data_IF_680548633328
#
_entry.id   IF_680548633328
#
_cell.length_a   1.000
_cell.length_b   1.000
_cell.length_c   1.000
_cell.angle_alpha   90.00
_cell.angle_beta   90.00
_cell.angle_gamma   90.00
#
_symmetry.space_group_name_H-M   'P 1'
#
loop_
_entity.id
_entity.type
_entity.pdbx_description
1 polymer ?
#
# COMPACT_ATOMS: atom_id res chain seq x y z
N UNK A 1 -15.77 33.08 20.89
CA UNK A 1 -14.06 32.67 20.92
C UNK A 1 -13.84 31.91 20.16
N UNK A 2 -12.57 32.23 19.96
CA UNK A 2 -11.92 30.81 19.39
C UNK A 2 -11.29 29.90 20.41
N UNK A 3 -11.29 28.53 19.89
CA UNK A 3 -10.98 27.35 20.73
C UNK A 3 -9.63 27.71 20.34
N UNK A 4 -9.46 27.06 22.26
CA UNK A 4 -8.03 27.23 22.58
C UNK A 4 -7.58 25.80 22.56
N UNK A 5 -7.93 24.60 21.73
CA UNK A 5 -7.70 23.25 21.74
C UNK A 5 -6.98 23.28 20.29
N UNK A 6 -5.53 23.25 20.16
CA UNK A 6 -4.92 22.41 18.87
C UNK A 6 -4.73 21.14 18.98
N UNK A 7 -4.41 20.26 18.48
CA UNK A 7 -4.19 18.84 18.23
C UNK A 7 -3.10 18.64 17.48
N UNK A 8 -2.26 18.06 17.64
CA UNK A 8 -0.82 17.25 17.23
C UNK A 8 -1.21 16.08 16.01
N UNK A 9 -0.90 16.38 14.80
CA UNK A 9 -1.00 14.84 13.93
C UNK A 9 -0.64 13.89 14.55
N UNK A 10 0.33 13.71 15.74
CA UNK A 10 0.59 12.75 16.57
C UNK A 10 -0.46 12.08 17.16
N UNK A 11 -1.89 12.86 17.46
CA UNK A 11 -3.12 12.14 18.20
C UNK A 11 -4.12 11.97 17.42
N UNK A 12 -3.46 11.77 16.44
CA UNK A 12 -5.02 10.92 15.40
C UNK A 12 -3.97 9.59 14.92
N UNK A 13 -5.28 8.53 15.02
CA UNK A 13 -4.74 7.10 14.65
C UNK A 13 -5.67 6.55 13.46
N UNK A 14 -4.86 5.63 13.24
CA UNK A 14 -5.49 4.83 11.80
C UNK A 14 -6.13 3.64 12.23
N UNK A 15 -6.78 3.28 11.68
CA UNK A 15 -7.47 1.55 11.83
C UNK A 15 -7.94 1.22 10.49
N UNK A 16 -7.76 -0.39 10.44
CA UNK A 16 -8.30 -0.80 9.30
C UNK A 16 -9.18 -2.28 9.78
N UNK A 17 -9.92 -2.42 8.99
CA UNK A 17 -10.38 -4.15 9.14
C UNK A 17 -11.10 -4.50 8.12
N UNK A 18 -11.13 -5.39 7.52
CA UNK A 18 -11.55 -6.15 6.15
C UNK A 18 -13.11 -6.42 6.48
N UNK A 19 -14.13 -6.27 4.90
CA UNK A 19 -15.32 -6.16 5.32
C UNK A 19 -15.90 -7.91 4.74
N UNK A 20 -16.65 -7.54 5.46
CA UNK A 20 -17.85 -8.74 4.90
C UNK A 20 -18.50 -8.64 4.19
N UNK A 21 -18.97 -7.71 3.45
CA UNK A 21 -20.01 -6.89 2.57
C UNK A 21 -18.98 -6.17 1.81
N UNK A 22 -18.82 -5.92 0.37
CA UNK A 22 -17.71 -5.01 -0.26
C UNK A 22 -18.38 -3.40 0.14
N UNK A 23 -17.73 -2.63 0.33
CA UNK A 23 -18.19 -1.04 0.71
C UNK A 23 -19.17 -1.34 1.60
N UNK A 24 -19.34 -2.00 2.56
CA UNK A 24 -20.39 -1.79 3.87
C UNK A 24 -18.98 -1.57 5.08
N UNK A 25 -19.38 -0.18 5.60
CA UNK A 25 -18.54 -0.06 6.85
C UNK A 25 -17.98 -0.83 8.03
N UNK A 26 -17.44 -1.02 8.26
CA UNK A 26 -17.04 -2.28 9.75
C UNK A 26 -17.15 -0.88 10.98
N UNK A 27 -17.37 -1.33 12.13
CA UNK A 27 -17.15 -0.42 12.98
C UNK A 27 -16.49 -0.99 14.23
N UNK A 28 -16.27 -2.60 14.49
CA UNK A 28 -16.32 -3.14 15.63
C UNK A 28 -15.23 -3.77 14.92
N UNK A 29 -13.89 -4.25 15.88
CA UNK A 29 -12.97 -5.08 16.05
C UNK A 29 -11.40 -4.47 15.41
N UNK A 30 -11.75 -3.22 15.05
CA UNK A 30 -10.29 -2.58 14.07
C UNK A 30 -8.98 -2.83 14.58
N UNK A 31 -8.30 -2.46 14.00
CA UNK A 31 -7.18 -2.68 13.96
C UNK A 31 -5.96 -1.49 13.86
N UNK A 32 -5.52 -1.62 14.88
CA UNK A 32 -4.52 0.17 14.34
C UNK A 32 -3.26 0.03 13.43
N UNK A 33 -3.22 0.56 12.99
CA UNK A 33 -1.82 0.83 11.37
C UNK A 33 -0.69 1.69 12.61
N UNK A 34 0.15 1.41 12.44
CA UNK A 34 1.51 1.89 12.89
C UNK A 34 2.06 3.10 11.95
N UNK A 35 1.50 4.23 12.30
CA UNK A 35 1.58 5.51 11.52
C UNK A 35 2.48 6.61 11.62
N UNK A 36 3.32 7.35 11.01
CA UNK A 36 4.44 8.78 11.69
C UNK A 36 3.54 9.59 10.28
N UNK A 37 2.85 9.13 9.59
CA UNK A 37 2.23 10.49 8.45
C UNK A 37 0.79 10.20 8.19
N UNK A 38 -0.01 10.75 7.92
CA UNK A 38 -1.17 10.75 7.69
C UNK A 38 -1.98 11.70 6.43
N UNK A 39 -2.17 12.05 5.51
CA UNK A 39 -2.50 12.70 4.44
C UNK A 39 -3.85 12.67 4.19
N UNK A 40 -4.19 14.14 3.79
CA UNK A 40 -5.59 14.31 3.94
C UNK A 40 -6.27 13.78 2.84
N UNK A 41 -7.57 12.62 2.88
CA UNK A 41 -7.77 12.09 1.70
C UNK A 41 -8.68 13.20 0.40
N UNK A 42 -7.79 12.84 -0.96
CA UNK A 42 -8.01 13.51 -1.95
C UNK A 42 -9.36 13.49 -2.31
N UNK A 43 -10.12 14.90 -2.09
CA UNK A 43 -11.70 15.22 -2.19
C UNK A 43 -12.07 15.27 -3.36
N UNK A 44 -11.67 15.42 -4.56
CA UNK A 44 -10.91 14.84 -5.92
C UNK A 44 -13.25 15.12 -5.95
N UNK A 45 -13.43 16.72 -6.49
CA UNK A 45 -14.80 17.05 -6.33
C UNK A 45 -15.05 17.60 -7.49
N UNK A 46 -16.23 16.72 -8.49
CA UNK A 46 -16.43 17.74 -9.79
C UNK A 46 -17.60 18.64 -9.28
N UNK A 47 -16.85 20.06 -10.02
CA UNK A 47 -17.66 21.01 -9.78
C UNK A 47 -17.82 22.07 -10.87
N UNK A 48 -18.81 22.73 -11.36
CA UNK A 48 -18.89 23.73 -12.19
C UNK A 48 -19.29 24.76 -11.65
N UNK A 49 -19.05 26.05 -12.17
CA UNK A 49 -18.64 27.26 -11.29
C UNK A 49 -18.68 28.44 -12.63
N UNK A 50 -19.25 27.71 -13.55
CA UNK A 50 -19.83 28.64 -14.47
C UNK A 50 -20.72 29.61 -14.61
N UNK A 51 -20.81 30.76 -15.02
CA UNK A 51 -22.24 31.62 -15.04
C UNK A 51 -23.17 31.00 -16.46
N UNK A 52 -23.98 30.62 -15.84
CA UNK A 52 -25.30 30.21 -16.51
C UNK A 52 -26.47 31.00 -17.19
N UNK A 53 -26.29 30.88 -18.12
CA UNK A 53 -27.82 31.71 -19.15
C UNK A 53 -29.12 31.25 -17.92
N UNK A 54 -29.60 31.87 -17.71
CA UNK A 54 -31.45 31.57 -16.77
C UNK A 54 -31.82 32.73 -15.86
N UNK A 55 -30.89 33.51 -15.12
CA UNK A 55 -30.74 34.00 -14.08
C UNK A 55 -30.73 35.89 -14.74
N UNK A 56 -31.31 36.57 -13.62
CA UNK A 56 -31.12 38.19 -14.11
C UNK A 56 -29.73 38.12 -13.73
N UNK A 57 -28.79 39.38 -14.78
CA UNK A 57 -27.56 39.75 -14.59
C UNK A 57 -26.12 38.62 -15.28
N UNK A 58 -24.76 39.34 -15.08
CA UNK A 58 -23.71 38.24 -16.01
C UNK A 58 -23.28 38.17 -14.45
N UNK A 59 -23.53 37.87 -12.90
CA UNK A 59 -22.63 37.58 -12.11
C UNK A 59 -23.25 35.57 -11.98
N UNK A 60 -22.07 34.78 -11.34
CA UNK A 60 -22.31 33.53 -10.76
C UNK A 60 -23.08 33.38 -9.81
N UNK A 61 -24.20 32.88 -10.00
CA UNK A 61 -25.73 32.56 -8.96
C UNK A 61 -25.60 31.38 -8.33
N UNK A 62 -25.95 30.88 -7.01
CA UNK A 62 -25.79 30.53 -6.14
C UNK A 62 -26.85 29.04 -6.87
N UNK A 63 -27.71 29.19 -7.77
CA UNK A 63 -28.07 28.07 -8.78
C UNK A 63 -27.03 27.38 -9.58
N UNK A 64 -26.36 28.60 -10.11
CA UNK A 64 -25.54 27.95 -10.85
C UNK A 64 -24.26 26.89 -10.35
N UNK A 65 -24.15 26.83 -9.32
CA UNK A 65 -22.99 26.00 -8.47
C UNK A 65 -23.81 24.72 -8.91
N UNK A 66 -22.81 23.83 -9.17
CA UNK A 66 -23.03 22.35 -9.03
C UNK A 66 -21.80 21.78 -8.70
N UNK A 67 -21.92 20.52 -7.65
CA UNK A 67 -20.87 19.83 -7.24
C UNK A 67 -21.70 18.47 -6.77
N UNK A 68 -20.74 17.70 -7.22
CA UNK A 68 -21.02 16.08 -7.05
C UNK A 68 -20.07 15.28 -6.11
N UNK A 69 -20.16 14.39 -5.43
CA UNK A 69 -19.33 14.06 -4.59
C UNK A 69 -19.20 12.74 -4.00
N UNK A 70 -20.55 12.18 -5.19
CA UNK A 70 -20.42 10.37 -5.50
C UNK A 70 -19.78 9.29 -6.23
N UNK A 71 -19.65 9.94 -7.63
CA UNK A 71 -18.74 8.87 -8.70
C UNK A 71 -17.64 9.94 -8.68
N UNK A 72 -16.20 9.30 -7.59
CA UNK A 72 -15.08 10.13 -7.52
C UNK A 72 -14.07 8.92 -7.00
N UNK A 73 -12.88 9.12 -7.31
CA UNK A 73 -12.13 7.98 -6.53
C UNK A 73 -11.61 8.92 -5.43
N UNK A 74 -11.27 8.34 -4.36
CA UNK A 74 -10.86 9.36 -3.09
C UNK A 74 -9.58 8.11 -2.70
N UNK A 75 -8.74 8.99 -2.75
CA UNK A 75 -7.38 8.17 -2.24
C UNK A 75 -6.27 8.62 -1.04
N UNK A 76 -5.92 7.99 -0.47
CA UNK A 76 -5.15 8.36 1.14
C UNK A 76 -3.93 7.51 1.12
N UNK A 77 -2.56 8.37 1.28
CA UNK A 77 -1.38 7.55 1.54
C UNK A 77 -1.06 7.59 3.22
N UNK A 78 -0.13 6.55 3.45
CA UNK A 78 -0.52 6.21 5.02
C UNK A 78 1.04 5.98 4.58
N UNK A 79 1.66 5.66 5.95
CA UNK A 79 3.30 5.58 5.85
C UNK A 79 3.36 5.44 7.46
N UNK A 80 4.39 4.34 7.77
CA UNK A 80 4.90 4.25 8.76
C UNK A 80 5.78 2.97 9.22
N UNK A 81 5.81 2.64 10.34
CA UNK A 81 6.59 1.83 10.76
C UNK A 81 5.58 0.02 10.61
N UNK A 82 6.65 -1.15 9.99
CA UNK A 82 6.15 -2.27 9.16
C UNK A 82 6.44 -3.15 10.51
N UNK A 83 4.82 -3.83 10.76
CA UNK A 83 4.41 -4.73 12.35
C UNK A 83 4.00 -5.90 11.67
N UNK A 84 4.54 -7.02 11.70
CA UNK A 84 3.81 -8.42 11.52
C UNK A 84 2.75 -8.04 12.41
N UNK A 85 1.57 -7.94 11.95
CA UNK A 85 0.33 -8.31 12.59
C UNK A 85 -0.58 -8.04 11.20
N UNK A 86 -2.02 -8.68 11.90
CA UNK A 86 -3.10 -9.47 11.09
C UNK A 86 -3.63 -7.46 9.98
N UNK A 87 -3.00 -6.51 10.29
CA UNK A 87 -3.60 -4.86 10.16
C UNK A 87 -2.31 -5.04 8.29
N UNK A 88 -1.45 -4.81 8.82
CA UNK A 88 -0.32 -4.88 8.10
C UNK A 88 -0.22 -5.78 6.99
N UNK A 89 -0.34 -7.44 7.52
CA UNK A 89 -0.12 -8.32 6.48
C UNK A 89 -1.35 -8.13 5.78
N UNK A 90 -2.91 -7.96 6.24
CA UNK A 90 -4.09 -7.27 4.94
C UNK A 90 -3.66 -6.54 4.25
N UNK A 91 -2.93 -5.49 4.29
CA UNK A 91 -2.72 -4.71 3.52
C UNK A 91 -1.77 -5.20 1.98
N UNK A 92 -0.79 -5.97 2.68
CA UNK A 92 -0.23 -6.66 1.59
C UNK A 92 -1.07 -7.66 0.31
N UNK A 93 -2.41 -8.39 1.64
CA UNK A 93 -2.79 -9.54 1.04
C UNK A 93 -4.22 -8.77 0.03
N UNK A 94 -4.25 -7.82 0.33
CA UNK A 94 -5.41 -6.72 -0.41
C UNK A 94 -4.45 -6.53 -1.75
N UNK A 95 -3.27 -6.00 -1.95
CA UNK A 95 -2.69 -5.34 -3.03
C UNK A 95 -2.75 -6.92 -3.54
N UNK A 96 -1.66 -7.99 -3.74
CA UNK A 96 -1.60 -9.57 -4.22
C UNK A 96 -2.52 -9.82 -4.59
N UNK A 97 -3.87 -10.10 -3.91
CA UNK A 97 -4.72 -10.47 -4.10
C UNK A 97 -5.22 -12.36 -3.66
N UNK A 98 -4.07 -12.18 -2.48
CA UNK A 98 -3.81 -13.34 -1.44
C UNK A 98 -4.87 -13.30 -0.23
N UNK A 99 -5.94 -14.56 -0.63
CA UNK A 99 -6.88 -14.75 0.51
C UNK A 99 -6.19 -15.31 2.14
N UNK A 100 -6.34 -14.76 3.43
CA UNK A 100 -6.08 -14.61 4.58
C UNK A 100 -4.88 -14.09 5.05
N UNK A 101 -4.89 -13.40 6.07
CA UNK A 101 -4.12 -12.46 6.57
C UNK A 101 -3.26 -13.19 7.36
N UNK A 102 -3.51 -14.50 7.21
CA UNK A 102 -2.29 -15.67 8.52
C UNK A 102 -1.33 -16.48 6.88
N UNK A 103 -1.76 -15.84 5.32
CA UNK A 103 -0.63 -16.42 4.25
C UNK A 103 0.23 -15.49 4.36
N UNK A 104 1.23 -16.45 3.53
CA UNK A 104 2.34 -15.46 2.93
C UNK A 104 2.11 -14.36 2.19
N UNK A 105 1.29 -13.28 1.69
CA UNK A 105 0.98 -12.26 0.33
C UNK A 105 1.96 -12.51 -0.82
N UNK A 106 1.50 -12.98 -2.44
CA UNK A 106 2.37 -12.92 -3.05
C UNK A 106 1.53 -12.80 -4.37
N UNK A 107 2.36 -12.25 -5.38
CA UNK A 107 1.75 -11.73 -6.50
C UNK A 107 2.27 -13.06 -7.49
N UNK A 108 1.23 -14.02 -7.29
CA UNK A 108 1.38 -15.37 -8.36
C UNK A 108 1.74 -15.05 -9.71
N UNK A 109 2.42 -16.09 -10.55
CA UNK A 109 2.55 -16.05 -12.18
C UNK A 109 0.96 -16.39 -12.69
N UNK A 110 0.99 -15.48 -13.64
CA UNK A 110 -0.34 -15.48 -14.54
C UNK A 110 -1.51 -14.85 -13.84
N UNK A 111 -0.79 -13.62 -12.92
CA UNK A 111 -1.41 -12.76 -12.17
C UNK A 111 -2.75 -11.95 -12.61
N UNK A 112 -4.17 -12.39 -12.62
CA UNK A 112 -5.24 -11.65 -12.96
C UNK A 112 -6.38 -12.12 -12.35
N UNK A 113 -6.30 -11.21 -10.98
CA UNK A 113 -7.56 -11.20 -9.95
C UNK A 113 -8.87 -10.92 -10.83
N UNK A 114 -9.85 -11.65 -10.13
CA UNK A 114 -11.57 -11.27 -10.53
C UNK A 114 -11.75 -9.95 -10.18
N UNK A 115 -12.80 -9.27 -10.51
CA UNK A 115 -13.22 -7.87 -10.41
C UNK A 115 -14.27 -8.29 -9.38
N UNK A 116 -14.26 -7.25 -8.56
CA UNK A 116 -14.82 -7.34 -7.60
C UNK A 116 -15.89 -6.43 -7.87
N UNK A 117 -17.66 -6.57 -7.00
CA UNK A 117 -18.85 -6.18 -7.00
C UNK A 117 -19.14 -5.35 -5.72
N UNK A 118 -19.02 -3.91 -5.40
CA UNK A 118 -19.57 -3.90 -4.12
C UNK A 118 -20.89 -4.21 -4.20
N UNK A 119 -21.19 -4.09 -2.59
CA UNK A 119 -22.47 -4.93 -2.13
C UNK A 119 -22.49 -6.16 -2.77
N UNK A 120 -21.06 -6.90 -2.67
CA UNK A 120 -21.20 -8.84 -3.01
C UNK A 120 -21.12 -8.50 -1.29
N UNK A 121 -21.77 -9.74 -1.05
CA UNK A 121 -22.04 -10.32 0.35
C UNK A 121 -20.89 -11.33 0.10
N UNK A 122 -21.06 -11.84 2.18
CA UNK A 122 -20.49 -13.38 1.95
C UNK A 122 -18.64 -13.60 1.52
N UNK A 123 -17.87 -12.22 1.75
CA UNK A 123 -16.67 -12.04 1.80
C UNK A 123 -16.08 -12.35 3.15
N UNK A 124 -14.82 -13.27 3.15
CA UNK A 124 -13.96 -13.09 4.35
C UNK A 124 -13.33 -11.74 4.96
N UNK A 125 -13.53 -11.55 6.16
CA UNK A 125 -12.90 -10.32 6.57
C UNK A 125 -11.88 -10.55 7.08
N UNK A 126 -11.42 -11.69 7.10
CA UNK A 126 -10.15 -12.29 7.23
C UNK A 126 -9.24 -11.84 5.60
N UNK A 127 -9.57 -11.91 4.61
CA UNK A 127 -8.78 -12.34 3.46
C UNK A 127 -8.68 -10.75 2.22
N UNK A 128 -9.08 -9.42 3.31
CA UNK A 128 -9.11 -8.28 3.00
C UNK A 128 -9.16 -7.66 1.83
N UNK A 129 -10.19 -8.75 0.98
CA UNK A 129 -10.80 -8.10 -0.55
C UNK A 129 -10.82 -6.87 -0.61
N UNK A 130 -11.86 -5.89 0.14
CA UNK A 130 -11.86 -5.24 0.70
C UNK A 130 -12.21 -4.68 2.38
N UNK A 131 -11.59 -3.27 2.78
CA UNK A 131 -11.66 -2.68 3.90
C UNK A 131 -12.23 -1.79 3.98
N UNK A 132 -12.72 -1.39 5.61
CA UNK A 132 -12.77 -0.03 6.16
C UNK A 132 -11.58 0.68 6.24
N UNK A 133 -11.59 1.87 6.52
CA UNK A 133 -9.91 2.37 6.64
C UNK A 133 -10.81 3.55 7.76
N UNK A 134 -10.37 3.76 8.64
CA UNK A 134 -10.48 5.54 9.53
C UNK A 134 -9.33 5.98 9.91
N UNK A 135 -9.56 7.46 9.69
CA UNK A 135 -8.51 8.22 10.69
C UNK A 135 -9.55 8.52 11.42
N UNK A 136 -8.71 8.07 12.97
CA UNK A 136 -9.28 8.61 13.84
C UNK A 136 -8.97 9.68 14.76
N UNK A 137 -10.01 10.60 14.73
CA UNK A 137 -9.74 12.21 15.56
C UNK A 137 -9.68 11.94 16.63
N UNK A 138 -8.77 12.77 17.27
CA UNK A 138 -8.25 12.38 18.94
C UNK A 138 -9.41 12.70 19.68
N UNK A 139 -9.67 12.02 20.14
CA UNK A 139 -11.00 11.84 21.56
C UNK A 139 -11.03 13.11 22.35
N UNK A 140 -12.29 13.87 21.79
CA UNK A 140 -13.06 14.97 22.44
C UNK A 140 -14.40 14.67 22.23
N UNK A 141 -15.13 15.35 23.32
CA UNK A 141 -16.97 15.07 22.76
C UNK A 141 -17.78 15.46 21.60
N UNK A 142 -16.70 15.80 20.65
CA UNK A 142 -17.41 15.96 19.70
C UNK A 142 -16.20 15.53 18.53
N UNK A 143 -15.72 14.24 18.74
CA UNK A 143 -14.60 13.75 17.12
C UNK A 143 -15.58 13.45 16.24
N UNK A 144 -14.91 13.75 15.04
CA UNK A 144 -15.42 13.50 13.91
C UNK A 144 -14.46 12.97 13.27
N UNK A 145 -14.51 11.46 12.71
CA UNK A 145 -13.76 10.61 12.35
C UNK A 145 -13.93 10.50 10.81
N UNK A 146 -12.92 10.38 10.19
CA UNK A 146 -12.94 10.01 8.46
C UNK A 146 -13.05 8.77 8.47
N UNK A 147 -14.20 8.23 7.63
CA UNK A 147 -14.17 6.77 7.48
C UNK A 147 -14.94 6.52 6.10
N UNK A 148 -13.61 5.85 5.53
CA UNK A 148 -13.64 4.68 3.61
C UNK A 148 -14.00 3.83 3.73
N UNK A 149 -15.27 3.32 3.54
CA UNK A 149 -15.86 2.09 3.33
C UNK A 149 -14.89 1.40 1.82
N UNK A 150 -15.21 0.15 1.77
CA UNK A 150 -14.40 -0.28 0.39
C UNK A 150 -13.29 -0.30 -0.11
N UNK A 151 -12.44 -0.20 0.79
CA UNK A 151 -10.89 0.64 0.34
C UNK A 151 -10.23 -0.58 -0.12
N UNK A 152 -9.35 -0.33 -1.06
CA UNK A 152 -8.62 -1.17 -2.00
C UNK A 152 -7.01 -0.09 -2.01
N UNK A 153 -5.46 -0.92 -1.85
CA UNK A 153 -4.15 -0.68 -2.03
C UNK A 153 -4.23 -0.92 -3.73
N UNK A 154 -3.36 0.79 -3.82
CA UNK A 154 -3.42 0.87 -5.17
C UNK A 154 -1.88 0.74 -5.49
N UNK A 155 -1.28 1.07 -4.53
CA UNK A 155 0.71 1.19 -4.22
C UNK A 155 0.76 0.83 -3.22
N UNK A 156 1.92 -0.29 -3.10
CA UNK A 156 2.62 -0.16 -1.10
C UNK A 156 4.04 -0.60 -1.38
N UNK A 157 4.90 0.10 -0.85
CA UNK A 157 6.33 0.02 -0.63
C UNK A 157 6.92 -0.77 1.10
N UNK A 158 7.19 -1.21 0.60
CA UNK A 158 8.57 -1.65 1.90
C UNK A 158 9.34 -1.82 2.13
N UNK A 159 10.48 -0.78 2.62
CA UNK A 159 11.76 -0.19 2.58
C UNK A 159 12.39 -0.78 4.16
N UNK A 160 13.80 -0.92 3.87
CA UNK A 160 14.54 -1.01 5.32
C UNK A 160 15.92 -0.41 5.00
N UNK A 161 16.75 0.49 5.83
CA UNK A 161 17.82 0.84 5.58
C UNK A 161 18.59 0.66 7.14
N UNK A 162 19.97 -0.25 7.21
CA UNK A 162 20.72 -0.65 8.25
C UNK A 162 21.47 0.91 9.08
N UNK A 163 21.69 2.23 8.10
CA UNK A 163 21.88 3.16 8.66
C UNK A 163 20.67 4.09 9.67
N UNK A 164 20.32 3.82 8.92
CA UNK A 164 18.77 5.07 9.60
C UNK A 164 18.04 4.11 10.77
N UNK A 165 17.44 4.71 11.78
CA UNK A 165 15.99 4.24 12.79
C UNK A 165 16.54 2.46 13.16
N UNK A 166 17.53 2.70 13.06
CA UNK A 166 18.33 1.25 13.66
C UNK A 166 18.09 0.07 12.70
N UNK A 167 18.15 0.20 11.37
CA UNK A 167 17.64 -1.02 10.31
C UNK A 167 15.96 -1.33 10.15
N UNK A 168 15.18 -0.32 11.13
CA UNK A 168 13.56 -0.76 10.86
C UNK A 168 13.42 -0.86 9.62
N UNK A 169 11.75 -1.53 9.58
CA UNK A 169 11.31 -1.87 8.11
C UNK A 169 10.34 -0.45 8.52
N UNK A 170 10.14 -0.38 6.98
CA UNK A 170 8.81 0.73 7.02
C UNK A 170 8.12 0.63 5.65
N UNK A 171 6.49 0.73 5.74
CA UNK A 171 6.12 0.81 4.78
C UNK A 171 5.13 2.13 4.37
N UNK A 172 4.84 2.29 3.27
CA UNK A 172 3.73 3.31 2.64
C UNK A 172 2.87 2.53 1.82
N UNK A 173 1.79 2.75 1.67
CA UNK A 173 0.72 2.78 1.50
C UNK A 173 0.02 3.46 1.00
N UNK A 174 -0.85 3.66 -0.50
CA UNK A 174 -1.66 3.88 -1.01
C UNK A 174 -3.23 3.60 -1.26
N UNK A 175 -4.23 3.90 -0.21
CA UNK A 175 -5.27 3.04 -0.24
C UNK A 175 -6.14 3.93 -1.34
N UNK A 176 -7.25 3.45 -1.78
CA UNK A 176 -8.39 4.15 -2.68
C UNK A 176 -9.74 3.40 -2.44
N UNK A 177 -10.62 4.30 -2.65
CA UNK A 177 -11.78 4.10 -2.51
C UNK A 177 -12.69 4.33 -3.63
N UNK A 178 -14.18 4.00 -4.07
CA UNK A 178 -14.78 4.14 -5.28
C UNK A 178 -16.13 4.51 -4.27
N UNK A 179 -15.82 4.02 -3.11
CA UNK A 179 -17.55 4.59 -2.31
C UNK A 179 -17.38 6.04 -1.56
N UNK A 180 -17.90 6.63 -1.65
CA UNK A 180 -18.75 8.07 -0.43
C UNK A 180 -18.13 8.01 0.81
N UNK A 181 -16.89 8.28 1.21
CA UNK A 181 -16.74 8.25 2.19
C UNK A 181 -17.33 9.25 3.42
N UNK A 182 -17.46 8.98 4.79
CA UNK A 182 -17.92 9.77 5.79
C UNK A 182 -16.84 10.81 6.45
N UNK A 183 -16.88 12.18 5.67
CA UNK A 183 -16.13 12.88 6.62
C UNK A 183 -16.47 13.47 7.91
N UNK A 184 -17.52 13.01 8.77
CA UNK A 184 -17.94 13.48 9.94
C UNK A 184 -18.57 12.49 10.69
N UNK A 185 -17.96 11.06 10.51
CA UNK A 185 -18.27 9.68 11.65
C UNK A 185 -18.66 10.57 12.63
N UNK A 186 -19.38 10.01 14.03
CA UNK A 186 -19.35 10.06 15.49
C UNK A 186 -19.74 8.93 16.19
N UNK A 187 -19.00 7.90 15.05
CA UNK A 187 -19.74 6.42 15.98
C UNK A 187 -18.33 6.75 17.04
N UNK A 188 -18.07 6.42 18.02
CA UNK A 188 -17.45 5.91 19.45
C UNK A 188 -16.76 4.31 18.94
N UNK A 189 -15.51 5.03 18.78
CA UNK A 189 -14.31 4.14 18.35
C UNK A 189 -13.34 3.41 19.63
N UNK A 190 -13.62 4.32 20.81
CA UNK A 190 -12.45 4.18 21.65
C UNK A 190 -12.50 3.09 22.93
N UNK A 191 -13.55 1.90 22.45
CA UNK A 191 -13.03 0.60 22.65
C UNK A 191 -13.48 -0.57 21.73
N UNK A 192 -12.80 -0.14 20.75
CA UNK A 192 -13.42 -0.74 19.03
C UNK A 192 -11.96 -1.20 18.59
N UNK A 193 -11.05 0.02 18.76
CA UNK A 193 -10.22 -0.17 18.00
C UNK A 193 -8.79 -0.88 18.60
N UNK A 194 -8.04 -2.30 18.47
CA UNK A 194 -6.91 -3.09 18.69
C UNK A 194 -5.43 -2.57 18.76
N UNK A 195 -4.72 -2.17 19.55
CA UNK A 195 -3.54 -1.63 19.35
C UNK A 195 -2.67 -2.67 18.65
N UNK A 196 -1.60 -1.92 17.81
CA UNK A 196 -0.30 -2.76 17.40
C UNK A 196 0.44 -2.94 18.66
N UNK A 197 1.38 -4.20 18.56
CA UNK A 197 2.46 -4.37 19.59
C UNK A 197 3.84 -4.59 19.05
N UNK A 198 4.55 -3.99 19.88
CA UNK A 198 6.02 -3.49 19.35
C UNK A 198 6.96 -4.79 19.30
N UNK A 199 6.21 -6.29 20.15
CA UNK A 199 6.85 -7.48 19.48
C UNK A 199 7.21 -7.49 18.38
N UNK A 200 5.75 -6.85 17.47
CA UNK A 200 5.79 -7.12 16.22
C UNK A 200 6.69 -6.83 14.95
N UNK A 201 7.65 -5.50 15.73
CA UNK A 201 8.06 -4.65 14.78
C UNK A 201 9.23 -5.83 13.93
N UNK A 202 9.86 -5.07 12.71
CA UNK A 202 10.77 -5.83 11.70
C UNK A 202 11.86 -5.19 11.87
N UNK A 203 13.41 -5.67 11.89
CA UNK A 203 14.10 -5.38 11.48
C UNK A 203 15.06 -5.90 10.36
N UNK A 204 16.37 -4.94 9.71
CA UNK A 204 17.03 -5.69 8.97
C UNK A 204 18.25 -6.47 9.51
N UNK A 205 18.21 -6.01 11.20
CA UNK A 205 19.25 -7.37 11.82
C UNK A 205 18.59 -8.25 12.00
N UNK A 206 17.80 -9.00 11.55
CA UNK A 206 17.10 -10.27 12.33
C UNK A 206 17.18 -11.22 10.89
N UNK A 207 17.61 -10.61 9.48
CA UNK A 207 17.92 -11.10 8.47
C UNK A 207 18.72 -12.22 8.17
N UNK A 208 18.76 -13.66 8.52
CA UNK A 208 19.46 -14.40 8.47
C UNK A 208 20.46 -14.94 7.04
N UNK A 209 19.45 -14.25 5.68
CA UNK A 209 20.19 -14.88 4.17
C UNK A 209 19.77 -13.52 3.73
N UNK A 210 20.91 -12.66 2.97
CA UNK A 210 20.34 -11.22 1.85
C UNK A 210 21.16 -11.74 0.43
N UNK A 211 20.28 -12.22 -0.30
CA UNK A 211 20.83 -12.36 -2.07
C UNK A 211 20.42 -11.18 -3.02
N UNK A 212 21.38 -10.82 -3.44
CA UNK A 212 20.90 -10.37 -4.78
C UNK A 212 21.38 -11.22 -6.22
N UNK A 213 20.62 -11.74 -7.36
CA UNK A 213 20.93 -13.02 -8.65
C UNK A 213 22.05 -13.98 -8.03
N UNK A 214 20.88 -14.32 -6.74
CA UNK A 214 21.15 -16.10 -6.00
C UNK A 214 22.93 -15.69 -5.52
N UNK A 215 23.31 -14.04 -5.38
CA UNK A 215 24.77 -14.01 -4.74
C UNK A 215 24.70 -13.63 -2.99
N UNK A 216 25.40 -14.16 -2.25
CA UNK A 216 25.25 -13.70 -0.95
C UNK A 216 25.71 -12.26 -0.49
N UNK A 217 25.18 -10.85 -0.59
CA UNK A 217 25.40 -9.63 -0.77
C UNK A 217 25.37 -9.02 1.05
N UNK A 218 26.12 -8.17 1.22
CA UNK A 218 25.72 -7.07 2.07
C UNK A 218 25.48 -5.93 2.09
N UNK A 219 23.45 -6.54 2.12
CA UNK A 219 22.69 -5.03 1.97
C UNK A 219 23.04 -3.86 2.84
N UNK A 220 22.67 -2.89 2.24
CA UNK A 220 22.56 -1.53 3.07
C UNK A 220 21.50 -1.01 3.04
N UNK A 221 20.87 -1.18 1.89
CA UNK A 221 19.44 -0.52 2.12
C UNK A 221 18.38 -1.35 0.96
N UNK A 222 17.36 -1.12 0.90
CA UNK A 222 16.40 -1.86 0.12
C UNK A 222 15.06 -0.64 -0.24
N UNK A 223 14.35 -1.28 -1.10
CA UNK A 223 12.75 -0.73 -1.22
C UNK A 223 12.08 -1.12 -2.33
N UNK A 224 11.10 -2.02 -1.52
CA UNK A 224 10.28 -2.94 -2.77
C UNK A 224 9.06 -2.13 -3.07
N UNK A 225 8.89 -2.41 -4.00
CA UNK A 225 7.43 -1.33 -4.68
C UNK A 225 6.77 -2.31 -5.09
N UNK A 226 5.31 -2.67 -5.15
CA UNK A 226 4.14 -2.82 -5.66
C UNK A 226 2.97 -1.68 -6.42
N UNK A 227 3.23 -1.66 -7.70
CA UNK A 227 2.22 -1.37 -8.49
C UNK A 227 1.21 -1.72 -8.69
N UNK A 228 -0.04 -1.92 -8.07
CA UNK A 228 -1.60 -2.80 -8.90
C UNK A 228 -2.36 -1.57 -9.11
N UNK A 229 -2.58 -0.47 -9.92
CA UNK A 229 -3.45 -0.01 -9.89
C UNK A 229 -5.10 -0.18 -10.00
N UNK A 230 -6.16 0.64 -9.46
CA UNK A 230 -7.10 0.09 -9.42
C UNK A 230 -8.07 1.10 -10.60
N UNK A 231 -9.12 0.46 -11.27
CA UNK A 231 -10.19 0.96 -11.60
C UNK A 231 -11.76 0.87 -11.25
N UNK A 232 -12.14 1.44 -10.83
CA UNK A 232 -13.61 1.43 -10.60
C UNK A 232 -14.49 2.36 -11.60
N UNK A 233 -15.80 1.37 -12.17
CA UNK A 233 -16.38 1.57 -12.85
C UNK A 233 -17.91 0.94 -12.38
N UNK A 234 -19.12 1.79 -13.39
CA UNK A 234 -20.48 1.68 -13.25
C UNK A 234 -20.96 3.05 -12.30
N UNK A 235 -22.07 2.57 -12.51
CA UNK A 235 -22.63 3.96 -10.96
C UNK A 235 -23.48 2.98 -10.18
N UNK A 236 -23.03 2.87 -9.01
CA UNK A 236 -24.03 1.75 -7.85
C UNK A 236 -25.55 1.92 -7.95
N UNK A 237 -26.27 1.12 -7.71
CA UNK A 237 -27.99 1.85 -7.96
C UNK A 237 -28.05 1.86 -6.58
N UNK A 238 -27.94 1.77 -5.58
CA UNK A 238 -27.43 2.96 -4.32
C UNK A 238 -26.92 4.16 -4.20
N UNK A 239 -26.60 4.71 -5.15
CA UNK A 239 -25.75 6.07 -5.61
C UNK A 239 -25.04 6.31 -4.26
N UNK A 240 -24.42 5.32 -3.89
CA UNK A 240 -23.07 5.04 -3.00
C UNK A 240 -21.64 5.26 -3.87
N UNK A 241 -21.60 5.26 -4.77
CA UNK A 241 -20.18 5.45 -5.54
C UNK A 241 -20.22 4.90 -6.81
N UNK A 242 -18.94 3.93 -7.18
CA UNK A 242 -18.93 3.34 -8.17
C UNK A 242 -19.82 1.61 -8.13
N UNK A 243 -19.79 0.92 -8.75
CA UNK A 243 -20.35 -0.08 -8.72
C UNK A 243 -19.49 -1.41 -8.57
N UNK A 244 -18.32 -1.45 -9.33
CA UNK A 244 -17.13 -2.61 -9.96
C UNK A 244 -15.96 -1.70 -9.39
N UNK A 245 -15.42 -2.62 -8.88
CA UNK A 245 -13.77 -2.74 -8.41
C UNK A 245 -12.95 -3.47 -9.60
N UNK A 246 -12.20 -3.26 -10.21
CA UNK A 246 -11.42 -4.03 -11.17
C UNK A 246 -9.60 -3.02 -10.85
N UNK A 247 -8.68 -4.18 -11.24
CA UNK A 247 -7.43 -3.70 -11.25
C UNK A 247 -7.23 -3.61 -13.00
N UNK A 248 -6.29 -2.67 -13.10
CA UNK A 248 -5.40 -2.09 -14.02
C UNK A 248 -4.82 -3.08 -15.20
N UNK A 249 -4.75 -3.24 -16.37
CA UNK A 249 -4.08 -4.68 -16.52
C UNK A 249 -1.95 -4.93 -16.51
N UNK A 250 -2.07 -3.66 -16.08
CA UNK A 250 -0.63 -3.97 -15.33
C UNK A 250 -0.02 -3.94 -14.13
N UNK A 251 0.76 -4.66 -13.48
CA UNK A 251 0.79 -4.97 -12.15
C UNK A 251 2.30 -5.04 -12.13
N UNK A 252 3.16 -4.20 -11.37
CA UNK A 252 4.81 -4.37 -11.86
C UNK A 252 5.48 -4.15 -10.38
N UNK A 253 6.74 -5.39 -10.07
CA UNK A 253 6.78 -4.98 -8.95
C UNK A 253 8.59 -4.62 -8.69
N UNK A 254 9.55 -3.74 -8.52
CA UNK A 254 10.37 -3.22 -8.58
C UNK A 254 10.92 -3.28 -7.34
N UNK A 255 12.34 -3.80 -7.38
CA UNK A 255 13.29 -3.42 -5.97
C UNK A 255 14.26 -2.80 -6.01
N UNK A 256 14.65 -1.84 -4.98
CA UNK A 256 15.94 -0.96 -5.62
C UNK A 256 16.90 -1.34 -4.06
N UNK A 257 18.13 -1.65 -4.68
CA UNK A 257 18.74 -1.67 -3.02
C UNK A 257 20.42 -0.92 -3.63
N UNK A 258 20.76 -0.82 -2.26
CA UNK A 258 22.19 -0.48 -2.14
C UNK A 258 22.59 -1.75 -1.76
N UNK A 259 24.14 -2.64 -1.91
CA UNK A 259 24.68 -3.63 -1.77
C UNK A 259 26.65 -2.83 -1.56
N UNK A 260 26.92 -3.96 -1.06
CA UNK A 260 28.87 -3.42 -1.10
C UNK A 260 29.25 -3.66 -2.10
N UNK A 261 29.98 -3.50 -2.80
CA UNK A 261 31.03 -3.91 -4.16
C UNK A 261 31.97 -4.53 -3.55
N UNK A 262 32.11 -6.15 -4.18
CA UNK A 262 33.49 -7.18 -3.51
C UNK A 262 33.07 -8.27 -4.64
N UNK A 263 33.91 -9.26 -4.19
CA UNK A 263 34.15 -10.49 -5.04
C UNK A 263 32.41 -10.79 -5.21
N UNK A 264 31.78 -10.98 -4.59
CA UNK A 264 30.35 -11.38 -4.71
C UNK A 264 29.20 -10.64 -5.76
N UNK A 265 29.65 -9.38 -5.82
CA UNK A 265 29.22 -8.51 -6.69
C UNK A 265 29.45 -7.42 -8.10
N UNK A 266 31.00 -7.83 -7.89
CA UNK A 266 32.07 -7.13 -8.69
C UNK A 266 31.10 -7.54 -10.30
N UNK A 267 30.70 -8.29 -10.24
CA UNK A 267 30.35 -9.14 -12.34
C UNK A 267 28.74 -8.64 -12.38
N UNK A 268 28.04 -7.99 -10.95
CA UNK A 268 26.91 -7.13 -11.41
C UNK A 268 26.86 -6.23 -12.74
N UNK A 269 27.35 -5.75 -12.82
CA UNK A 269 28.09 -4.51 -13.66
C UNK A 269 28.12 -4.78 -15.34
N UNK A 270 28.75 -6.08 -15.16
CA UNK A 270 28.77 -6.70 -16.67
C UNK A 270 27.82 -7.36 -16.95
N UNK A 271 27.04 -8.43 -16.04
CA UNK A 271 25.38 -8.84 -16.15
C UNK A 271 24.77 -7.60 -16.91
N UNK A 272 24.57 -6.65 -16.58
CA UNK A 272 23.68 -5.88 -16.54
C UNK A 272 23.92 -5.17 -18.11
N UNK A 273 25.32 -4.60 -17.98
CA UNK A 273 25.83 -4.43 -19.67
C UNK A 273 25.18 -5.76 -20.69
N UNK A 274 25.32 -6.63 -20.27
CA UNK A 274 25.22 -8.36 -21.49
C UNK A 274 23.65 -8.62 -21.44
N UNK A 275 22.80 -7.91 -20.53
CA UNK A 275 21.37 -8.67 -20.46
C UNK A 275 20.71 -8.35 -21.66
N UNK A 276 20.57 -9.72 -22.37
CA UNK A 276 20.08 -9.92 -23.60
C UNK A 276 18.29 -9.62 -23.70
N UNK A 277 17.88 -9.85 -24.75
CA UNK A 277 16.60 -9.69 -25.21
C UNK A 277 15.78 -11.46 -24.91
N UNK A 278 16.53 -12.41 -24.36
CA UNK A 278 15.48 -13.56 -23.90
C UNK A 278 16.71 -13.42 -22.34
N UNK A 279 16.15 -12.61 -21.07
CA UNK A 279 17.25 -12.61 -20.07
C UNK A 279 17.62 -13.98 -20.04
N UNK A 280 18.86 -14.67 -19.92
CA UNK A 280 18.72 -15.55 -18.12
C UNK A 280 18.15 -14.52 -17.50
N UNK A 281 16.82 -14.94 -17.14
CA UNK A 281 16.45 -14.04 -15.91
C UNK A 281 16.69 -14.38 -14.75
N UNK A 282 17.74 -13.51 -13.42
CA UNK A 282 17.94 -13.83 -12.63
C UNK A 282 17.13 -15.21 -12.41
N UNK A 283 17.65 -16.68 -12.75
CA UNK A 283 16.51 -17.68 -12.13
C UNK A 283 17.22 -18.16 -11.42
N UNK A 284 16.10 -18.07 -10.42
CA UNK A 284 16.40 -18.24 -8.63
C UNK A 284 17.18 -17.08 -7.79
N UNK A 285 16.06 -16.31 -7.51
CA UNK A 285 16.28 -15.57 -5.95
C UNK A 285 17.14 -14.09 -6.70
N UNK A 286 16.59 -13.71 -7.92
CA UNK A 286 17.03 -12.18 -7.97
C UNK A 286 16.87 -11.11 -7.00
N UNK A 287 16.01 -11.16 -5.61
CA UNK A 287 16.34 -10.53 -4.65
C UNK A 287 15.42 -11.23 -3.33
N UNK A 288 16.75 -11.24 -2.28
CA UNK A 288 15.77 -12.30 -1.24
C UNK A 288 16.43 -11.51 -0.18
N UNK A 289 15.55 -11.37 0.84
CA UNK A 289 15.56 -11.31 2.52
C UNK A 289 14.43 -12.46 2.74
N UNK A 290 15.94 -13.75 3.34
CA UNK A 290 15.33 -14.21 4.53
C UNK A 290 15.16 -13.50 5.80
N UNK A 291 14.62 -13.73 6.91
CA UNK A 291 14.79 -13.50 8.58
C UNK A 291 14.43 -15.05 9.26
N UNK A 292 14.69 -14.86 10.37
CA UNK A 292 14.05 -16.01 11.96
C UNK A 292 13.55 -15.79 11.97
N UNK A 293 12.54 -16.09 12.19
CA UNK A 293 10.92 -15.23 12.46
C UNK A 293 9.60 -14.95 11.35
N UNK A 294 10.25 -15.60 10.36
CA UNK A 294 9.53 -15.12 9.10
C UNK A 294 8.87 -13.97 8.40
N UNK A 295 9.43 -12.75 8.53
CA UNK A 295 9.87 -11.98 7.77
C UNK A 295 10.84 -11.57 6.64
N UNK A 296 10.15 -11.67 5.36
CA UNK A 296 11.07 -11.63 4.53
C UNK A 296 10.53 -11.53 2.90
N UNK A 297 11.42 -11.02 1.95
CA UNK A 297 10.80 -10.54 0.20
C UNK A 297 11.26 -11.78 -0.38
N UNK A 298 11.40 -12.27 -1.11
CA UNK A 298 11.80 -13.13 -2.16
C UNK A 298 10.94 -12.54 -3.64
N UNK A 299 11.85 -12.24 -4.72
CA UNK A 299 11.57 -11.88 -6.13
C UNK A 299 12.16 -12.93 -7.07
N UNK A 300 11.50 -14.48 -7.23
CA UNK A 300 12.35 -15.25 -7.70
C UNK A 300 13.07 -14.94 -9.23
N UNK A 301 12.31 -14.09 -10.02
CA UNK A 301 12.95 -13.51 -11.28
C UNK A 301 12.45 -12.14 -11.82
N UNK A 302 13.43 -11.84 -12.17
CA UNK A 302 13.72 -10.22 -12.50
C UNK A 302 14.66 -10.27 -13.37
N UNK A 303 14.83 -9.04 -14.22
CA UNK A 303 15.85 -8.29 -14.69
C UNK A 303 16.55 -7.14 -14.26
N UNK A 304 17.77 -6.60 -14.24
CA UNK A 304 18.63 -5.36 -13.50
C UNK A 304 17.95 -4.09 -14.50
N UNK A 305 17.57 -3.36 -14.02
CA UNK A 305 16.95 -1.96 -14.58
C UNK A 305 18.49 -0.76 -14.66
N UNK A 306 19.26 -1.04 -13.13
CA UNK A 306 19.37 0.21 -13.28
C UNK A 306 20.95 -0.74 -12.35
N UNK A 307 22.37 -0.83 -12.62
CA UNK A 307 23.35 -0.53 -12.03
C UNK A 307 24.45 0.62 -11.95
N UNK A 308 24.68 0.96 -11.13
CA UNK A 308 25.88 2.11 -10.61
C UNK A 308 27.19 2.17 -9.47
N UNK A 309 27.83 2.71 -9.35
CA UNK A 309 28.73 2.82 -8.61
C UNK A 309 28.10 3.92 -7.53
N UNK A 310 28.31 3.62 -6.40
CA UNK A 310 27.80 4.54 -5.12
C UNK A 310 28.98 5.19 -4.20
N UNK A 311 29.91 6.07 -4.06
CA UNK A 311 30.72 6.63 -4.13
C UNK A 311 30.46 6.44 -2.16
N UNK A 312 31.40 6.46 -1.41
CA UNK A 312 31.14 6.41 0.05
C UNK A 312 32.57 6.01 0.83
N UNK A 313 32.18 6.12 2.18
CA UNK A 313 33.44 5.54 2.66
C UNK A 313 34.15 4.35 1.74
N UNK A 314 33.14 3.62 1.50
CA UNK A 314 33.43 2.24 1.15
C UNK A 314 32.67 2.28 -0.64
N UNK A 315 33.08 1.32 -1.18
CA UNK A 315 32.47 1.41 -2.56
C UNK A 315 31.26 1.00 -2.74
N UNK A 316 29.88 1.00 -3.21
CA UNK A 316 28.68 0.67 -2.71
C UNK A 316 28.17 0.03 -4.19
N UNK A 317 27.21 -0.55 -4.60
CA UNK A 317 26.91 -0.89 -5.54
C UNK A 317 25.25 -0.48 -5.91
N UNK A 318 24.57 0.81 -6.31
CA UNK A 318 23.12 0.50 -6.36
C UNK A 318 22.73 -0.16 -7.59
N UNK A 319 21.47 -0.72 -7.36
CA UNK A 319 21.03 -1.81 -8.28
C UNK A 319 19.56 -1.59 -8.25
N UNK A 320 18.68 -2.03 -9.39
CA UNK A 320 16.97 -2.23 -9.49
C UNK A 320 16.89 -3.09 -10.17
N UNK A 321 15.91 -4.00 -9.66
CA UNK A 321 15.37 -4.87 -10.05
C UNK A 321 13.92 -4.68 -10.68
N UNK A 322 13.36 -5.26 -11.61
CA UNK A 322 11.90 -5.31 -11.89
C UNK A 322 11.56 -7.11 -12.17
N UNK A 323 10.33 -7.16 -11.71
CA UNK A 323 10.05 -8.51 -11.49
C UNK A 323 9.76 -9.28 -12.98
N UNK A 324 10.00 -10.12 -13.10
CA UNK A 324 9.83 -11.04 -14.95
C UNK A 324 8.42 -12.24 -14.11
N UNK A 325 7.49 -12.17 -15.14
CA UNK A 325 6.78 -13.18 -15.07
C UNK A 325 7.17 -14.41 -16.40
N UNK A 326 7.81 -15.95 -16.03
CA UNK A 326 7.80 -16.53 -16.65
C UNK A 326 7.01 -17.57 -16.81
N UNK A 327 5.91 -17.62 -16.17
CA UNK A 327 5.27 -18.85 -16.09
C UNK A 327 4.97 -19.54 -15.01
N UNK A 328 5.72 -19.53 -14.07
CA UNK A 328 6.25 -21.10 -13.01
C UNK A 328 6.36 -20.43 -12.04
N UNK A 329 6.74 -19.29 -11.56
CA UNK A 329 7.59 -18.45 -10.13
C UNK A 329 6.60 -17.16 -9.94
N UNK A 330 6.24 -16.95 -8.62
CA UNK A 330 5.43 -16.16 -8.27
C UNK A 330 6.31 -14.62 -8.44
N UNK A 331 5.88 -13.43 -9.06
CA UNK A 331 6.97 -12.23 -9.09
C UNK A 331 7.26 -11.49 -8.06
N UNK A 332 6.85 -12.01 -7.00
CA UNK A 332 6.85 -11.28 -5.73
C UNK A 332 6.49 -12.36 -4.33
N UNK A 333 6.99 -12.61 -3.32
CA UNK A 333 6.07 -13.26 -2.08
C UNK A 333 7.00 -12.77 -1.35
N UNK A 334 6.28 -12.09 0.11
CA UNK A 334 6.44 -12.10 1.23
C UNK A 334 6.14 -13.09 2.15
N UNK A 335 7.07 -13.29 3.29
CA UNK A 335 6.89 -13.99 4.33
C UNK A 335 6.99 -12.69 5.69
N UNK A 336 5.38 -13.09 6.94
CA UNK A 336 5.64 -12.64 7.52
C UNK A 336 5.76 -13.24 9.14
#
# INVERSE_FOLDING_TARGET
MASNIAFSSKEFQVAIKGETTAGSAVTTGLLALDVDSISMPSLNVTQALEVRGGGSGRTFKNQDFFQDNILRTTEISVSGRFHDDEAHRGLFGNITGTDGAGASPAVASGYSPDPLRYEQTSLTAADYDTFTLYVVAPSTSNAKHIQMPGCVVSNITLSGDVTADGGLIKYSATIVTGQKPNFANTTDLSSAITAYTNGSVRKMSSATETQVKNADVALQSFTTTIDNPVVFTGADNDGSGFEVINRGAECSVTTDFQIKYDANTDEFISDFDTQGATPTIMDADAFKITAAGSHGVNIQNGVFTNMSLSEGDIMMLDGSIKATDDGTDALVAFTF
#
